data_IF_236519890772
#
_entry.id   IF_236519890772
#
_cell.length_a   1.000
_cell.length_b   1.000
_cell.length_c   1.000
_cell.angle_alpha   90.00
_cell.angle_beta   90.00
_cell.angle_gamma   90.00
#
_symmetry.space_group_name_H-M   'P 1'
#
loop_
_entity.id
_entity.type
_entity.pdbx_description
1 polymer ?
#
# COMPACT_ATOMS: atom_id res chain seq x y z
N UNK A 1 -5.84 14.33 -4.07
CA UNK A 1 -5.19 15.35 -4.25
C UNK A 1 -3.71 15.21 -4.36
N UNK A 2 -3.30 15.93 -5.37
CA UNK A 2 -1.79 15.55 -5.06
C UNK A 2 -0.98 16.04 -3.88
N UNK A 3 0.06 15.39 -3.44
CA UNK A 3 0.27 15.84 -2.41
C UNK A 3 1.78 16.71 -2.74
N UNK A 4 1.96 17.91 -1.83
CA UNK A 4 2.89 19.10 -2.04
C UNK A 4 4.23 18.59 -2.16
N UNK A 5 4.43 17.43 -0.85
CA UNK A 5 5.76 16.92 -0.75
C UNK A 5 6.41 16.19 -2.08
N UNK A 6 5.14 15.59 -3.40
CA UNK A 6 5.64 14.67 -3.80
C UNK A 6 6.17 15.74 -5.00
N UNK A 7 5.33 16.65 -5.36
CA UNK A 7 6.53 17.73 -6.55
C UNK A 7 7.58 18.11 -6.20
N UNK A 8 8.25 18.52 -4.75
CA UNK A 8 9.14 18.67 -3.79
C UNK A 8 10.12 17.85 -4.15
N UNK A 9 9.82 16.63 -3.55
CA UNK A 9 11.19 15.46 -4.05
C UNK A 9 11.01 15.36 -5.46
N UNK A 10 10.31 14.99 -6.02
CA UNK A 10 10.50 15.08 -7.52
C UNK A 10 11.01 15.68 -8.26
N UNK A 11 10.80 17.32 -7.85
CA UNK A 11 11.75 18.24 -8.42
C UNK A 11 13.11 18.73 -8.13
N UNK A 12 14.04 18.22 -7.32
CA UNK A 12 15.08 17.91 -6.53
C UNK A 12 15.75 16.62 -7.46
N UNK A 13 14.82 15.40 -7.55
CA UNK A 13 15.09 14.38 -8.60
C UNK A 13 15.94 14.61 -9.67
N UNK A 14 14.96 15.34 -10.32
CA UNK A 14 15.14 15.69 -11.99
C UNK A 14 15.52 17.01 -12.43
N UNK A 15 16.26 17.54 -11.45
CA UNK A 15 16.47 19.02 -11.53
C UNK A 15 15.74 20.24 -12.21
N UNK A 16 14.06 19.97 -11.77
CA UNK A 16 12.86 21.28 -12.99
C UNK A 16 12.84 21.57 -11.27
N UNK A 17 11.92 22.92 -11.68
CA UNK A 17 11.24 23.51 -10.51
C UNK A 17 10.09 23.13 -10.32
N UNK A 18 9.49 23.23 -9.16
CA UNK A 18 7.95 22.90 -8.79
C UNK A 18 7.09 22.95 -9.65
N UNK A 19 6.85 24.26 -10.28
CA UNK A 19 5.68 24.40 -11.07
C UNK A 19 5.69 23.22 -12.40
N UNK A 20 6.79 23.32 -12.91
CA UNK A 20 7.13 22.19 -14.30
C UNK A 20 7.03 21.03 -13.82
N UNK A 21 7.03 20.56 -12.43
CA UNK A 21 6.55 19.08 -12.11
C UNK A 21 5.13 18.94 -11.80
N UNK A 22 4.23 20.17 -11.19
CA UNK A 22 3.06 20.40 -11.17
C UNK A 22 2.31 20.02 -12.64
N UNK A 23 2.77 20.93 -13.14
CA UNK A 23 2.09 21.07 -14.62
C UNK A 23 2.34 19.51 -15.50
N UNK A 24 3.60 19.42 -15.60
CA UNK A 24 3.37 17.57 -15.86
C UNK A 24 3.01 16.41 -15.51
N UNK A 25 2.62 16.29 -13.72
CA UNK A 25 2.02 15.31 -12.93
C UNK A 25 0.40 15.61 -13.33
N UNK A 26 -0.20 16.90 -13.32
CA UNK A 26 -1.54 17.24 -13.88
C UNK A 26 -1.57 16.94 -15.27
N UNK A 27 -0.81 16.89 -16.49
CA UNK A 27 -1.04 16.13 -17.47
C UNK A 27 -0.98 14.74 -17.61
N UNK A 28 -0.12 14.02 -17.01
CA UNK A 28 -0.10 12.97 -16.38
C UNK A 28 -1.26 12.11 -16.04
N UNK A 29 -2.31 13.23 -15.31
CA UNK A 29 -3.25 12.69 -14.30
C UNK A 29 -4.86 12.75 -15.23
N UNK A 30 -4.34 13.48 -16.18
CA UNK A 30 -5.47 13.52 -17.15
C UNK A 30 -4.84 12.65 -17.97
N UNK A 31 -4.09 11.81 -17.78
CA UNK A 31 -4.10 10.55 -18.73
C UNK A 31 -3.29 10.65 -20.23
N UNK A 32 -2.18 11.48 -20.09
CA UNK A 32 -1.64 12.19 -21.45
C UNK A 32 -0.45 11.74 -21.51
N UNK A 33 0.01 11.03 -22.42
CA UNK A 33 1.50 9.68 -21.68
C UNK A 33 2.96 10.58 -22.28
N UNK A 34 4.01 10.55 -21.44
CA UNK A 34 5.10 10.69 -21.83
C UNK A 34 5.63 11.34 -23.53
N UNK A 35 5.65 10.58 -24.49
CA UNK A 35 5.72 11.11 -26.06
C UNK A 35 4.46 12.16 -26.12
N UNK A 36 3.31 12.35 -25.57
CA UNK A 36 2.38 13.42 -26.03
C UNK A 36 2.70 14.26 -25.34
N UNK A 37 3.00 14.43 -24.14
CA UNK A 37 3.43 15.56 -23.46
C UNK A 37 4.73 15.88 -23.67
N UNK A 38 5.83 15.60 -24.26
CA UNK A 38 6.93 15.87 -24.82
C UNK A 38 6.71 16.61 -25.92
N UNK A 39 5.93 16.32 -26.88
CA UNK A 39 6.08 16.83 -28.10
C UNK A 39 4.75 17.67 -28.40
N UNK A 40 3.51 17.70 -27.56
CA UNK A 40 2.49 18.72 -27.69
C UNK A 40 1.75 19.47 -26.59
N UNK A 41 2.52 18.93 -25.37
CA UNK A 41 2.55 19.90 -24.06
C UNK A 41 3.74 20.98 -23.68
N UNK A 42 4.85 20.56 -24.19
CA UNK A 42 5.98 21.12 -23.88
C UNK A 42 6.12 22.53 -23.40
N UNK A 43 5.50 23.52 -23.52
CA UNK A 43 5.21 24.74 -23.20
C UNK A 43 4.62 24.48 -21.82
N UNK A 44 3.79 23.69 -21.53
CA UNK A 44 2.84 23.65 -20.32
C UNK A 44 3.66 23.33 -18.75
N UNK A 45 5.10 22.55 -19.43
CA UNK A 45 5.49 21.77 -18.49
C UNK A 45 6.96 22.68 -18.47
N UNK A 46 7.03 23.47 -19.18
CA UNK A 46 8.49 24.70 -19.37
C UNK A 46 9.66 24.16 -20.02
N UNK A 47 8.83 23.02 -20.67
CA UNK A 47 10.16 22.41 -21.69
C UNK A 47 10.45 21.63 -21.60
N UNK A 48 9.69 20.49 -19.99
CA UNK A 48 10.50 18.95 -19.62
C UNK A 48 10.29 18.26 -21.34
N UNK A 49 11.49 17.61 -21.44
CA UNK A 49 11.76 16.62 -22.85
C UNK A 49 11.81 15.42 -22.27
N UNK A 50 11.71 14.03 -23.10
CA UNK A 50 11.78 13.27 -22.90
C UNK A 50 12.04 12.27 -21.62
N UNK A 51 13.30 12.23 -21.46
CA UNK A 51 14.29 11.29 -20.08
C UNK A 51 13.67 12.23 -19.02
N UNK A 52 13.56 13.89 -18.65
CA UNK A 52 12.67 14.18 -17.69
C UNK A 52 11.66 13.38 -17.22
N UNK A 53 10.76 13.79 -17.89
CA UNK A 53 9.56 13.40 -17.99
C UNK A 53 8.75 11.72 -17.59
N UNK A 54 9.79 10.80 -18.04
CA UNK A 54 10.31 9.39 -18.00
C UNK A 54 10.67 9.09 -16.54
N UNK A 55 11.35 10.10 -15.96
CA UNK A 55 12.28 9.69 -14.35
C UNK A 55 10.95 10.56 -13.52
N UNK A 56 10.26 11.66 -13.76
CA UNK A 56 9.33 12.05 -13.46
C UNK A 56 8.16 10.44 -13.20
N UNK A 57 7.58 10.45 -14.53
CA UNK A 57 6.15 9.65 -14.18
C UNK A 57 6.59 8.09 -13.27
N UNK A 58 7.97 7.44 -13.71
CA UNK A 58 8.52 6.41 -13.07
C UNK A 58 8.39 6.61 -10.76
N UNK A 59 8.94 8.25 -11.24
CA UNK A 59 8.90 8.53 -9.52
C UNK A 59 7.58 8.83 -8.97
N UNK A 60 7.09 9.27 -9.76
CA UNK A 60 5.35 9.72 -9.04
C UNK A 60 4.70 8.33 -8.54
N UNK A 61 5.00 7.50 -9.71
CA UNK A 61 4.29 5.95 -9.71
C UNK A 61 4.83 5.66 -8.40
N UNK A 62 6.13 5.51 -8.33
CA UNK A 62 6.76 5.08 -6.91
C UNK A 62 6.28 5.74 -5.62
N UNK A 63 5.85 7.02 -5.61
CA UNK A 63 5.94 7.57 -4.43
C UNK A 63 4.23 7.22 -4.14
N UNK A 64 3.42 7.57 -5.11
CA UNK A 64 1.87 6.63 -5.06
C UNK A 64 1.89 5.47 -4.24
N UNK A 65 2.04 4.57 -4.95
CA UNK A 65 2.41 3.23 -4.29
C UNK A 65 2.91 3.17 -3.05
N UNK A 66 4.06 3.72 -2.73
CA UNK A 66 4.68 3.76 -1.10
C UNK A 66 3.23 4.48 -0.57
N UNK A 67 2.53 6.02 -0.63
CA UNK A 67 1.64 6.72 0.50
C UNK A 67 0.75 5.96 0.29
N UNK A 68 -0.05 5.05 -0.60
CA UNK A 68 -1.49 4.00 -0.40
C UNK A 68 -1.03 3.06 0.60
N UNK A 69 0.64 2.46 0.39
CA UNK A 69 0.94 1.29 1.28
C UNK A 69 1.22 2.09 2.75
N UNK A 70 1.81 3.40 2.74
CA UNK A 70 1.44 4.08 3.99
C UNK A 70 0.22 4.11 4.87
N UNK A 71 -0.69 4.69 4.32
CA UNK A 71 -2.10 4.68 4.27
C UNK A 71 -2.99 3.06 4.72
N UNK A 72 -2.01 2.50 4.39
CA UNK A 72 -2.97 1.11 4.93
C UNK A 72 -2.24 0.71 5.87
N UNK A 73 -1.27 0.78 6.42
CA UNK A 73 -0.13 0.22 7.45
C UNK A 73 -0.65 1.45 8.64
N UNK A 74 -0.46 2.44 8.60
CA UNK A 74 -1.31 3.61 9.17
C UNK A 74 -2.82 3.10 9.89
N UNK A 75 -3.55 2.33 8.88
CA UNK A 75 -4.89 2.53 9.23
C UNK A 75 -4.79 1.08 9.90
N UNK A 76 -4.18 -0.30 9.51
CA UNK A 76 -4.17 -1.39 10.10
C UNK A 76 -3.56 -1.09 11.82
N UNK A 77 -2.27 -0.26 11.74
CA UNK A 77 -1.67 -0.30 12.99
C UNK A 77 -2.76 0.76 14.13
N UNK A 78 -3.77 1.60 13.40
CA UNK A 78 -4.53 2.29 14.22
C UNK A 78 -5.59 1.25 14.84
N UNK A 79 -5.90 0.47 13.91
CA UNK A 79 -7.31 -0.83 14.22
C UNK A 79 -6.55 -1.24 15.38
N UNK A 80 -5.36 -2.08 15.51
CA UNK A 80 -5.12 -2.93 16.27
C UNK A 80 -4.51 -1.90 17.63
N UNK A 81 -4.75 -0.60 17.56
CA UNK A 81 -4.45 0.22 18.79
C UNK A 81 -2.73 0.39 19.01
N UNK A 82 -1.99 -0.08 18.33
CA UNK A 82 -0.82 -0.41 18.17
C UNK A 82 -0.36 1.09 17.58
N UNK A 83 -1.03 1.99 17.07
CA UNK A 83 -0.20 3.28 16.58
C UNK A 83 0.31 4.13 17.56
N UNK A 84 1.39 4.38 17.69
CA UNK A 84 2.32 5.58 18.71
C UNK A 84 2.48 6.55 17.49
N UNK A 85 2.56 7.86 18.35
CA UNK A 85 2.94 8.82 17.77
C UNK A 85 4.96 8.83 17.02
N UNK A 86 5.12 7.77 17.64
CA UNK A 86 6.39 7.95 17.48
C UNK A 86 6.56 6.93 15.85
N UNK A 87 5.85 5.82 15.91
CA UNK A 87 5.51 4.91 15.12
C UNK A 87 4.86 5.79 13.48
N UNK A 88 4.02 6.51 13.86
CA UNK A 88 3.52 7.37 12.96
C UNK A 88 4.70 8.50 12.61
N UNK A 89 5.36 9.42 13.28
CA UNK A 89 6.40 10.12 12.91
C UNK A 89 7.09 9.22 11.64
N UNK A 90 7.69 8.20 12.63
CA UNK A 90 8.87 7.25 11.58
C UNK A 90 8.12 7.08 10.04
N UNK A 91 6.84 6.07 10.02
CA UNK A 91 6.11 5.93 8.78
C UNK A 91 5.91 7.15 8.17
N UNK A 92 5.42 8.21 8.50
CA UNK A 92 5.16 9.66 7.42
C UNK A 92 6.34 9.98 7.28
N UNK A 93 7.64 9.28 7.87
CA UNK A 93 9.28 9.95 7.46
C UNK A 93 9.87 9.90 6.45
N UNK A 94 9.40 7.85 6.36
CA UNK A 94 10.37 7.31 5.35
C UNK A 94 10.09 7.62 3.82
N UNK A 95 11.11 7.55 3.26
CA UNK A 95 10.90 7.47 1.72
C UNK A 95 11.20 6.38 1.10
N UNK A 96 11.40 4.85 1.89
CA UNK A 96 11.90 3.80 1.28
C UNK A 96 10.65 2.63 1.30
N UNK A 97 10.19 1.89 0.19
CA UNK A 97 9.11 1.02 0.82
C UNK A 97 9.61 -0.15 1.44
N UNK A 98 10.67 -0.12 1.49
CA UNK A 98 11.69 -1.41 2.33
C UNK A 98 11.37 -1.27 3.87
N UNK A 99 12.14 0.39 4.27
CA UNK A 99 12.09 0.41 5.26
C UNK A 99 10.24 1.01 5.97
N UNK A 100 9.63 1.52 4.92
CA UNK A 100 8.31 0.99 5.39
C UNK A 100 7.67 -0.31 6.05
N UNK A 101 8.19 -1.39 4.83
CA UNK A 101 7.95 -2.65 5.55
C UNK A 101 8.60 -3.11 6.46
N UNK A 102 9.79 -2.60 7.12
CA UNK A 102 10.64 -2.91 8.20
C UNK A 102 9.70 -2.40 9.79
N UNK A 103 9.27 -0.77 9.24
CA UNK A 103 8.80 -0.20 10.16
C UNK A 103 6.81 -1.50 11.00
N UNK A 104 6.47 -1.92 9.93
CA UNK A 104 5.46 -2.30 9.61
C UNK A 104 5.29 -3.82 10.49
N UNK A 105 6.41 -4.24 10.22
CA UNK A 105 6.53 -5.95 10.08
C UNK A 105 6.60 -6.35 11.82
N UNK A 106 6.80 -5.73 12.72
CA UNK A 106 6.18 -6.30 14.27
C UNK A 106 5.01 -5.76 14.31
N UNK A 107 4.02 -5.04 13.59
CA UNK A 107 2.51 -4.98 13.73
C UNK A 107 1.55 -5.89 12.94
N UNK A 108 2.61 -6.08 11.96
CA UNK A 108 1.47 -7.49 10.73
C UNK A 108 0.68 -8.42 11.37
N UNK A 109 -0.71 -8.43 11.34
CA UNK A 109 -1.45 -9.06 12.01
C UNK A 109 -1.29 -10.29 11.37
N UNK A 110 -0.88 -11.53 12.19
CA UNK A 110 -0.63 -12.98 11.89
C UNK A 110 -2.13 -13.24 11.12
N UNK A 111 -1.68 -14.00 9.77
CA UNK A 111 -3.25 -14.18 9.06
C UNK A 111 -4.02 -15.59 9.84
N UNK A 112 -5.41 -14.90 10.20
CA UNK A 112 -6.01 -16.14 10.91
C UNK A 112 -6.16 -16.77 9.65
N UNK A 113 -6.03 -18.31 10.02
CA UNK A 113 -6.66 -19.24 9.33
C UNK A 113 -7.77 -19.64 9.76
N UNK A 114 -8.49 -20.67 8.50
CA UNK A 114 -9.64 -20.99 8.63
C UNK A 114 -9.22 -21.75 9.60
N UNK A 115 -8.56 -22.76 10.03
CA UNK A 115 -8.80 -23.73 11.10
C UNK A 115 -8.58 -22.96 12.57
N UNK A 116 -7.83 -21.49 12.69
CA UNK A 116 -7.98 -20.72 13.94
C UNK A 116 -9.09 -20.28 14.16
N UNK A 117 -10.33 -19.80 12.88
CA UNK A 117 -11.38 -19.30 13.03
C UNK A 117 -12.53 -20.96 13.18
N UNK A 118 -12.31 -21.67 12.92
CA UNK A 118 -13.03 -23.09 13.02
C UNK A 118 -13.08 -22.90 14.72
N UNK A 119 -11.74 -23.18 15.04
CA UNK A 119 -11.15 -23.48 16.56
C UNK A 119 -11.86 -22.48 17.34
N UNK A 120 -11.69 -20.58 16.93
CA UNK A 120 -12.17 -19.85 18.00
C UNK A 120 -14.39 -20.33 17.42
N UNK A 121 -14.25 -20.24 16.89
CA UNK A 121 -16.16 -21.19 16.07
C UNK A 121 -16.57 -22.04 16.97
N UNK A 122 -15.30 -23.09 18.05
CA UNK A 122 -15.75 -24.26 18.90
C UNK A 122 -15.72 -25.48 18.15
N UNK A 123 -15.11 -25.77 17.04
CA UNK A 123 -14.91 -26.68 16.42
C UNK A 123 -14.12 -27.61 16.50
N UNK A 124 -13.00 -27.10 17.50
CA UNK A 124 -12.12 -27.88 17.61
C UNK A 124 -12.29 -29.73 18.10
N UNK A 125 -13.07 -29.68 18.92
CA UNK A 125 -13.68 -31.00 19.74
C UNK A 125 -14.21 -32.05 18.32
N UNK A 126 -15.20 -31.56 17.42
CA UNK A 126 -15.80 -32.32 16.11
C UNK A 126 -14.82 -32.27 15.50
N UNK A 127 -13.38 -31.74 14.85
CA UNK A 127 -12.15 -32.06 14.49
C UNK A 127 -11.28 -33.15 15.40
N UNK A 128 -10.80 -33.04 16.70
CA UNK A 128 -10.83 -34.34 17.61
C UNK A 128 -11.47 -35.66 17.73
N UNK A 129 -12.55 -35.40 17.60
CA UNK A 129 -13.93 -36.35 17.46
C UNK A 129 -13.54 -37.64 16.07
N UNK A 130 -13.54 -36.88 15.18
CA UNK A 130 -13.75 -37.56 13.81
C UNK A 130 -12.11 -37.84 13.64
N UNK A 131 -11.21 -37.09 13.93
CA UNK A 131 -9.57 -37.69 13.91
C UNK A 131 -9.39 -39.28 14.66
N UNK A 132 -9.68 -39.37 15.84
CA UNK A 132 -9.70 -40.20 16.93
C UNK A 132 -10.38 -40.93 17.02
N UNK A 133 -12.08 -41.27 16.43
CA UNK A 133 -12.93 -42.42 16.05
C UNK A 133 -13.39 -41.88 14.63
N UNK A 134 -13.03 -42.29 13.80
CA UNK A 134 -13.35 -42.39 12.19
C UNK A 134 -14.41 -42.97 11.97
N UNK A 135 -14.94 -44.19 12.90
CA UNK A 135 -16.46 -44.90 12.73
C UNK A 135 -17.64 -43.32 12.73
N UNK A 136 -17.19 -42.66 13.03
CA UNK A 136 -18.56 -41.17 13.29
C UNK A 136 -18.75 -40.87 12.27
N UNK A 137 -20.20 -40.94 11.83
CA UNK A 137 -20.37 -40.17 10.40
C UNK A 137 -20.60 -38.80 10.52
N UNK A 138 -19.37 -38.07 10.27
CA UNK A 138 -19.20 -36.24 9.83
C UNK A 138 -20.42 -35.78 9.75
N UNK A 139 -21.47 -35.52 9.17
CA UNK A 139 -22.56 -35.28 8.90
C UNK A 139 -23.13 -34.76 9.91
N UNK A 140 -23.79 -36.12 10.97
CA UNK A 140 -24.60 -36.61 12.17
C UNK A 140 -23.55 -35.56 13.22
N UNK A 141 -22.35 -35.65 13.43
CA UNK A 141 -21.61 -34.95 14.41
C UNK A 141 -21.64 -33.86 14.29
N UNK A 142 -21.23 -32.68 12.84
CA UNK A 142 -20.98 -31.64 12.34
C UNK A 142 -22.75 -30.68 13.15
N UNK A 143 -23.77 -31.37 12.55
CA UNK A 143 -25.00 -30.84 13.27
C UNK A 143 -25.14 -29.96 14.73
N UNK A 144 -23.83 -30.48 15.45
CA UNK A 144 -24.67 -30.52 16.71
C UNK A 144 -23.80 -28.73 16.98
N UNK A 145 -23.35 -28.51 15.52
CA UNK A 145 -22.28 -26.88 15.77
C UNK A 145 -22.77 -25.65 14.43
N UNK A 146 -23.78 -26.08 14.48
CA UNK A 146 -24.22 -25.18 13.74
C UNK A 146 -25.44 -24.39 15.00
#
# INVERSE_FOLDING_TARGET
>A
MMNNSFCRIISGDIQANAGQVEAAVRLLDEGNTVPFIARYRTEITGCLHDTPLRSLETRLGYLRELEDRRQAILKSSSEQGKLTDELAGAINATLSKTELEDLYLPYKPKRRTRGQIAIEAGLEPLADLLWNEPSHDPDVEAAKYI
#
